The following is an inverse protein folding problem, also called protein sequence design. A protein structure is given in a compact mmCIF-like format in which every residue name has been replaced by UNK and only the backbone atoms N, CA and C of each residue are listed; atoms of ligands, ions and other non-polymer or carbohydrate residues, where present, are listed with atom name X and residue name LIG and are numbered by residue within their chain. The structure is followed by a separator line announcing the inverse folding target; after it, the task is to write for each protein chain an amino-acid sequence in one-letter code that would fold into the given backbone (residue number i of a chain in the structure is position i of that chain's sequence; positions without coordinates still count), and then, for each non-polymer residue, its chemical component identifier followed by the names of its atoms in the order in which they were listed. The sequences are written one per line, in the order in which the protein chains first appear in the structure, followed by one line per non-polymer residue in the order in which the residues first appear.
data_IF_064198638523
#
_entry.id   IF_064198638523
#
_cell.length_a   1.000
_cell.length_b   1.000
_cell.length_c   1.000
_cell.angle_alpha   90.00
_cell.angle_beta   90.00
_cell.angle_gamma   90.00
#
_symmetry.space_group_name_H-M   'P 1'
#
loop_
_entity.id
_entity.type
_entity.pdbx_description
1 polymer ?
#
# COMPACT_ATOMS: atom_id res chain seq x y z
N UNK A 1 17.64 -1.66 -36.49
CA UNK A 1 18.11 -2.02 -35.49
C UNK A 1 16.86 -3.13 -34.97
N UNK A 2 17.57 -4.02 -33.91
CA UNK A 2 16.69 -5.41 -33.53
C UNK A 2 15.53 -4.35 -32.27
N UNK A 3 14.45 -5.09 -32.18
CA UNK A 3 13.63 -4.43 -31.59
C UNK A 3 13.72 -4.42 -30.14
N UNK A 4 13.33 -4.01 -29.04
CA UNK A 4 13.49 -4.30 -27.87
C UNK A 4 12.53 -4.09 -26.74
N UNK A 5 12.42 -5.02 -26.05
CA UNK A 5 11.64 -5.11 -24.79
C UNK A 5 12.16 -4.73 -23.34
N UNK A 6 11.71 -4.34 -22.49
CA UNK A 6 12.07 -3.90 -21.28
C UNK A 6 10.57 -4.69 -20.25
N UNK A 7 10.78 -5.71 -20.01
CA UNK A 7 10.41 -7.21 -19.28
C UNK A 7 10.45 -6.03 -17.35
N UNK A 8 9.66 -6.18 -16.67
CA UNK A 8 9.50 -5.94 -15.09
C UNK A 8 9.83 -7.29 -14.68
N UNK A 9 10.52 -7.15 -14.00
CA UNK A 9 11.72 -8.81 -13.59
C UNK A 9 11.70 -8.41 -12.18
N UNK A 10 11.36 -9.76 -11.55
CA UNK A 10 10.81 -9.65 -10.04
C UNK A 10 12.85 -10.82 -9.65
N UNK A 11 12.35 -11.25 -10.55
CA UNK A 11 13.93 -12.80 -10.21
C UNK A 11 13.31 -13.83 -9.71
N UNK A 12 11.77 -13.98 -10.06
CA UNK A 12 11.12 -15.04 -9.70
C UNK A 12 11.51 -16.18 -10.98
N UNK A 13 10.57 -17.44 -11.19
CA UNK A 13 10.40 -18.45 -12.25
C UNK A 13 9.88 -17.63 -13.18
N UNK A 14 8.12 -17.01 -13.12
CA UNK A 14 7.93 -16.70 -14.08
C UNK A 14 8.31 -16.06 -15.00
N UNK A 15 8.93 -14.94 -14.72
CA UNK A 15 9.85 -13.58 -15.00
C UNK A 15 11.20 -13.90 -16.09
N UNK A 16 11.50 -15.26 -14.93
CA UNK A 16 12.72 -15.56 -15.68
C UNK A 16 12.81 -16.29 -16.95
N UNK A 17 11.47 -16.98 -17.02
CA UNK A 17 11.46 -17.18 -18.36
C UNK A 17 11.04 -16.88 -19.28
N UNK A 18 10.20 -15.80 -18.78
CA UNK A 18 9.83 -14.90 -19.63
C UNK A 18 10.56 -13.67 -20.76
N UNK A 19 11.75 -14.08 -20.60
CA UNK A 19 12.68 -13.14 -20.67
C UNK A 19 13.41 -14.28 -22.19
N UNK A 20 13.52 -15.52 -22.13
CA UNK A 20 13.69 -16.41 -23.09
C UNK A 20 12.23 -16.48 -24.40
N UNK A 21 11.40 -16.42 -23.23
CA UNK A 21 10.02 -16.63 -23.96
C UNK A 21 9.22 -15.64 -24.82
N UNK A 22 9.47 -14.43 -24.24
CA UNK A 22 9.95 -13.04 -25.25
C UNK A 22 10.65 -12.95 -26.81
N UNK A 23 11.77 -13.58 -26.12
CA UNK A 23 12.68 -13.61 -27.10
C UNK A 23 12.58 -14.53 -28.60
N UNK A 24 12.05 -15.61 -28.25
CA UNK A 24 11.82 -16.63 -28.94
C UNK A 24 10.18 -16.13 -29.68
N UNK A 25 9.89 -15.52 -29.33
CA UNK A 25 8.37 -15.66 -29.78
C UNK A 25 8.11 -14.13 -30.18
N UNK A 26 8.72 -13.60 -30.72
CA UNK A 26 9.27 -12.13 -30.87
C UNK A 26 10.20 -11.64 -32.17
N UNK A 27 11.46 -12.39 -31.90
CA UNK A 27 12.82 -12.55 -31.98
C UNK A 27 12.96 -10.72 -31.51
N UNK A 28 12.98 -10.24 -30.43
CA UNK A 28 13.38 -9.38 -29.75
C UNK A 28 13.96 -9.44 -28.74
N UNK A 29 15.04 -8.31 -28.23
CA UNK A 29 15.99 -8.17 -27.18
C UNK A 29 15.60 -8.03 -26.20
N UNK A 30 15.54 -8.99 -24.89
CA UNK A 30 14.80 -8.37 -23.65
C UNK A 30 15.80 -7.72 -22.74
N UNK A 31 14.98 -6.43 -22.17
CA UNK A 31 15.53 -5.80 -21.30
C UNK A 31 15.02 -5.96 -19.81
N UNK A 32 15.55 -6.67 -18.70
CA UNK A 32 15.35 -7.18 -17.26
C UNK A 32 15.06 -5.90 -16.72
N UNK A 33 14.33 -5.27 -15.68
CA UNK A 33 14.47 -4.77 -14.89
C UNK A 33 13.39 -4.65 -13.49
N UNK A 34 14.67 -4.81 -12.74
CA UNK A 34 14.55 -4.90 -11.60
C UNK A 34 14.06 -3.90 -10.78
N UNK A 35 13.42 -3.57 -9.99
CA UNK A 35 12.86 -2.11 -9.19
C UNK A 35 13.05 -2.22 -7.58
N UNK A 36 14.16 -2.10 -6.72
CA UNK A 36 13.97 -2.07 -5.40
C UNK A 36 13.29 -1.19 -4.25
N UNK A 37 11.91 -1.45 -4.14
CA UNK A 37 10.92 -0.89 -3.28
C UNK A 37 11.40 -2.01 -1.74
N UNK A 38 12.38 -2.31 -1.71
CA UNK A 38 12.32 -2.54 -0.24
C UNK A 38 11.97 -4.72 0.52
N UNK A 39 12.05 -4.75 -0.79
CA UNK A 39 11.28 -6.27 -0.54
C UNK A 39 12.58 -7.23 0.00
N UNK A 40 13.38 -6.83 0.31
CA UNK A 40 14.11 -7.42 0.46
C UNK A 40 14.70 -8.95 -0.04
N UNK A 41 15.13 -10.10 0.65
CA UNK A 41 15.88 -11.70 0.18
C UNK A 41 16.70 -11.63 -0.71
N UNK A 42 16.54 -11.93 -1.96
CA UNK A 42 18.15 -12.01 -2.71
C UNK A 42 18.60 -10.86 -2.41
N UNK A 43 19.91 -10.70 -3.23
CA UNK A 43 20.47 -9.29 -3.55
C UNK A 43 20.27 -8.80 -4.58
N UNK A 44 19.74 -7.68 -5.02
CA UNK A 44 19.43 -7.47 -6.50
C UNK A 44 20.55 -8.01 -7.59
N UNK A 45 22.23 -7.61 -6.80
CA UNK A 45 22.81 -8.35 -8.25
C UNK A 45 22.82 -10.15 -8.32
N UNK A 46 22.10 -10.70 -7.62
CA UNK A 46 21.92 -11.89 -7.41
C UNK A 46 20.62 -12.31 -8.85
N UNK A 47 19.70 -11.25 -8.27
CA UNK A 47 18.86 -11.23 -9.05
C UNK A 47 19.14 -10.78 -11.05
N UNK A 48 20.08 -9.64 -11.06
CA UNK A 48 20.32 -8.81 -12.26
C UNK A 48 21.34 -10.64 -12.78
N UNK A 49 21.99 -10.81 -11.90
CA UNK A 49 22.87 -12.01 -13.11
C UNK A 49 22.02 -13.21 -13.23
N UNK A 50 20.99 -13.28 -12.08
CA UNK A 50 20.43 -14.52 -12.84
C UNK A 50 19.42 -13.70 -14.31
N UNK A 51 18.46 -12.51 -14.74
CA UNK A 51 18.47 -12.51 -15.54
C UNK A 51 19.45 -12.48 -16.73
N UNK A 52 20.11 -12.11 -16.66
CA UNK A 52 21.38 -11.90 -17.71
C UNK A 52 21.79 -13.39 -18.22
N UNK A 53 21.74 -14.28 -17.18
CA UNK A 53 22.13 -16.18 -17.28
C UNK A 53 20.90 -16.41 -17.43
N UNK A 54 19.31 -15.78 -17.66
CA UNK A 54 18.45 -16.17 -18.36
C UNK A 54 17.99 -15.53 -19.77
N UNK A 55 19.11 -15.07 -20.78
CA UNK A 55 19.13 -14.06 -22.45
C UNK A 55 18.59 -13.00 -21.97
N UNK A 56 18.75 -12.49 -21.26
CA UNK A 56 18.38 -10.96 -21.40
C UNK A 56 19.39 -9.86 -21.65
N UNK A 57 20.09 -9.24 -22.69
CA UNK A 57 20.63 -8.29 -23.50
C UNK A 57 21.38 -7.41 -22.02
N UNK A 58 20.48 -6.90 -21.77
CA UNK A 58 20.58 -6.24 -20.58
C UNK A 58 19.99 -6.39 -19.36
N UNK A 59 20.56 -6.07 -17.89
CA UNK A 59 19.56 -6.23 -16.96
C UNK A 59 19.70 -5.03 -15.79
N UNK A 60 18.67 -3.98 -15.84
CA UNK A 60 18.91 -2.61 -15.24
C UNK A 60 18.12 -2.58 -13.73
N UNK A 61 18.89 -2.53 -12.72
CA UNK A 61 18.61 -2.68 -11.29
C UNK A 61 18.23 -0.72 -10.71
N UNK A 62 17.18 -0.59 -10.42
CA UNK A 62 16.76 0.67 -9.84
C UNK A 62 16.35 0.78 -8.39
N UNK A 63 17.44 0.93 -7.99
CA UNK A 63 17.35 1.50 -6.53
C UNK A 63 16.06 2.52 -6.08
N UNK A 64 14.91 2.28 -5.64
CA UNK A 64 13.20 3.02 -5.49
C UNK A 64 13.64 2.83 -4.07
N UNK A 65 14.02 2.67 -3.10
CA UNK A 65 13.40 2.25 -1.99
C UNK A 65 12.87 3.35 -0.90
N UNK A 66 14.06 4.54 -1.30
CA UNK A 66 13.83 5.84 -0.99
C UNK A 66 13.02 6.43 -1.32
N UNK A 67 12.33 6.35 -2.96
CA UNK A 67 11.48 7.48 -3.77
C UNK A 67 9.96 6.28 -3.19
N UNK A 68 10.22 4.88 -2.99
CA UNK A 68 8.74 4.33 -2.74
C UNK A 68 8.64 5.02 -1.18
N UNK A 69 8.57 4.60 -0.23
CA UNK A 69 8.74 5.41 0.46
C UNK A 69 8.21 7.03 1.08
N UNK A 70 8.86 7.93 0.04
CA UNK A 70 8.56 9.26 0.41
C UNK A 70 7.59 9.50 -0.34
N UNK A 71 7.48 8.96 -1.93
CA UNK A 71 6.50 9.42 -2.67
C UNK A 71 5.52 8.72 -3.07
N UNK A 72 5.02 7.33 -2.72
CA UNK A 72 4.18 6.75 -2.74
C UNK A 72 3.45 6.35 -1.18
N UNK A 73 4.72 5.61 -0.45
CA UNK A 73 3.60 5.26 1.14
C UNK A 73 3.37 6.30 2.05
N UNK A 74 4.55 7.72 1.45
CA UNK A 74 3.60 8.84 2.66
C UNK A 74 2.40 9.42 2.25
N UNK A 75 2.17 10.00 0.66
CA UNK A 75 0.72 10.14 0.37
C UNK A 75 -0.42 8.87 1.13
N UNK A 76 -0.02 7.79 0.64
CA UNK A 76 -0.87 6.63 1.54
C UNK A 76 -1.05 7.11 2.80
N UNK A 77 -0.01 7.23 3.58
CA UNK A 77 -0.36 7.48 4.96
C UNK A 77 -0.79 8.51 5.55
N UNK A 78 -0.95 9.55 4.51
CA UNK A 78 -1.46 11.25 4.66
C UNK A 78 -2.86 10.90 4.28
N UNK A 79 -3.29 9.90 3.35
CA UNK A 79 -4.62 9.86 3.00
C UNK A 79 -5.08 9.18 4.34
N UNK A 80 -4.86 8.26 4.83
CA UNK A 80 -4.90 7.32 6.12
C UNK A 80 -5.60 6.09 5.23
N UNK A 81 -5.12 5.78 3.63
CA UNK A 81 -5.93 4.79 2.63
C UNK A 81 -5.66 3.40 3.28
N UNK A 82 -7.20 3.17 3.54
CA UNK A 82 -7.42 1.35 3.94
C UNK A 82 -8.60 1.04 2.37
N UNK A 83 -8.33 0.31 1.96
CA UNK A 83 -8.95 -0.25 0.90
C UNK A 83 -10.35 -1.31 1.84
N UNK A 84 -11.35 -0.96 2.07
CA UNK A 84 -12.28 -1.80 2.42
C UNK A 84 -12.63 -1.77 3.56
N UNK A 85 -11.32 -0.40 4.28
CA UNK A 85 -11.50 -0.47 5.50
C UNK A 85 -10.17 -0.86 6.50
N UNK A 86 -9.55 -1.92 5.52
CA UNK A 86 -8.84 -2.93 6.09
C UNK A 86 -7.60 -3.42 5.36
N UNK A 87 -7.03 -2.57 4.34
CA UNK A 87 -5.91 -3.25 3.47
C UNK A 87 -4.95 -1.96 3.02
N UNK A 88 -3.73 -1.86 3.66
CA UNK A 88 -3.33 -0.14 3.12
C UNK A 88 -2.65 -0.35 2.11
N UNK A 89 -2.98 -1.03 0.97
CA UNK A 89 -2.73 -0.78 -0.21
C UNK A 89 -1.27 -1.68 -1.02
N UNK A 90 -0.73 -2.70 0.42
CA UNK A 90 0.64 -3.12 0.14
C UNK A 90 1.21 -3.19 -1.66
N UNK A 91 0.63 -4.04 -2.00
CA UNK A 91 1.33 -4.29 -3.47
C UNK A 91 0.73 -3.12 -4.25
N UNK A 92 -0.69 -2.53 -4.35
CA UNK A 92 -1.35 -1.57 -5.32
C UNK A 92 0.03 -0.36 -5.42
N UNK A 93 0.59 0.17 -4.78
CA UNK A 93 1.59 1.56 -4.31
C UNK A 93 2.60 0.98 -4.93
N UNK A 94 3.40 -0.18 -4.87
CA UNK A 94 4.39 -0.44 -5.55
C UNK A 94 4.51 -0.29 -7.20
N UNK A 95 2.91 -0.81 -7.20
CA UNK A 95 3.12 -0.44 -9.23
C UNK A 95 3.64 0.87 -9.72
N UNK A 96 2.56 1.94 -9.88
CA UNK A 96 3.36 3.33 -10.09
C UNK A 96 4.75 3.51 -10.34
N UNK A 97 5.07 2.98 -9.02
CA UNK A 97 6.63 3.13 -8.86
C UNK A 97 7.76 2.34 -9.70
N UNK A 98 7.29 1.32 -9.82
CA UNK A 98 7.83 0.03 -11.34
C UNK A 98 7.42 0.57 -12.53
N UNK A 99 6.36 1.12 -12.82
CA UNK A 99 6.03 1.73 -14.12
C UNK A 99 6.30 2.47 -14.55
N UNK A 100 7.10 3.80 -13.52
CA UNK A 100 7.92 4.99 -13.62
C UNK A 100 9.47 4.63 -14.34
N UNK A 101 10.04 3.59 -14.00
CA UNK A 101 10.96 3.27 -14.12
C UNK A 101 11.10 2.16 -15.21
N UNK A 102 10.10 1.51 -15.46
CA UNK A 102 9.67 0.70 -16.90
C UNK A 102 10.11 1.73 -17.62
N UNK A 103 8.91 2.54 -17.86
CA UNK A 103 9.25 3.69 -18.69
C UNK A 103 10.43 4.44 -18.87
N UNK A 104 10.66 5.09 -17.98
CA UNK A 104 12.41 5.61 -18.41
C UNK A 104 13.62 4.46 -18.71
N UNK A 105 13.79 3.22 -18.24
CA UNK A 105 14.45 2.40 -19.01
C UNK A 105 14.04 2.24 -20.36
N UNK A 106 12.43 2.19 -21.05
CA UNK A 106 12.00 1.90 -22.28
C UNK A 106 12.74 3.01 -22.87
N UNK A 107 12.97 4.47 -22.76
CA UNK A 107 13.59 5.31 -23.17
C UNK A 107 14.78 5.47 -23.54
N UNK A 108 15.66 4.84 -22.41
CA UNK A 108 16.97 4.68 -22.35
C UNK A 108 17.50 3.68 -23.47
N UNK A 109 16.84 2.45 -23.14
CA UNK A 109 17.50 1.55 -24.09
C UNK A 109 16.57 1.44 -25.18
N UNK A 110 15.80 2.28 -25.80
CA UNK A 110 15.49 2.62 -27.14
C UNK A 110 14.13 1.39 -27.35
N UNK A 111 13.72 0.83 -26.56
CA UNK A 111 11.99 -0.21 -26.30
C UNK A 111 11.38 0.91 -26.33
N UNK A 112 10.16 -0.23 -27.61
CA UNK A 112 9.33 0.39 -27.84
C UNK A 112 7.98 -0.66 -27.51
N UNK A 113 8.13 -1.59 -26.48
CA UNK A 113 7.57 -1.81 -26.14
C UNK A 113 7.77 -2.62 -24.13
N UNK A 114 7.14 -2.64 -23.52
CA UNK A 114 7.06 -2.60 -22.41
C UNK A 114 6.28 -4.35 -21.67
N UNK A 115 6.91 -5.33 -20.97
CA UNK A 115 6.68 -6.44 -20.41
C UNK A 115 6.29 -6.59 -19.03
N UNK A 116 4.91 -7.16 -18.76
CA UNK A 116 5.14 -7.62 -17.16
C UNK A 116 4.46 -9.22 -17.26
N UNK A 117 4.91 -9.78 -16.05
CA UNK A 117 4.29 -11.13 -15.41
C UNK A 117 2.67 -11.30 -14.85
N UNK A 118 1.71 -10.38 -15.23
CA UNK A 118 0.75 -10.33 -14.31
C UNK A 118 -0.13 -11.13 -14.85
N UNK A 119 -0.89 -12.19 -14.52
CA UNK A 119 -1.85 -13.19 -14.82
C UNK A 119 -3.24 -12.17 -15.10
N UNK A 120 -4.26 -12.62 -16.04
CA UNK A 120 -5.37 -12.11 -16.71
C UNK A 120 -6.37 -11.97 -15.21
N UNK A 121 -6.57 -12.45 -14.17
CA UNK A 121 -6.76 -12.31 -12.82
C UNK A 121 -6.86 -11.73 -11.94
N UNK A 122 -5.12 -10.97 -11.72
CA UNK A 122 -5.27 -9.90 -10.75
C UNK A 122 -5.81 -8.44 -11.35
N UNK A 123 -5.37 -7.78 -10.05
CA UNK A 123 -5.39 -6.09 -10.54
C UNK A 123 -4.24 -5.59 -10.91
N UNK A 124 -3.06 -6.14 -10.81
CA UNK A 124 -1.61 -5.54 -10.68
C UNK A 124 -1.69 -5.82 -12.49
N UNK A 125 -2.38 -6.46 -13.21
CA UNK A 125 -2.49 -5.72 -14.90
C UNK A 125 -2.82 -4.50 -15.05
N UNK A 126 -3.88 -4.04 -14.31
CA UNK A 126 -5.03 -2.84 -14.51
C UNK A 126 -3.50 -1.95 -14.24
N UNK A 127 -3.36 -2.08 -13.04
CA UNK A 127 -2.01 -1.39 -12.43
C UNK A 127 -0.62 -0.82 -13.50
N UNK A 128 -0.14 -2.08 -13.86
CA UNK A 128 1.09 -1.84 -14.61
C UNK A 128 0.33 -1.27 -16.00
N UNK A 129 -0.74 -1.98 -16.87
CA UNK A 129 -0.93 -1.50 -17.84
C UNK A 129 -1.42 0.37 -17.99
N UNK A 130 -2.45 0.52 -17.39
CA UNK A 130 -2.76 1.44 -16.73
C UNK A 130 -1.69 2.98 -17.05
N UNK A 131 -0.93 2.59 -16.01
CA UNK A 131 0.33 3.40 -15.61
C UNK A 131 1.13 3.44 -16.96
N UNK A 132 1.46 2.68 -17.76
CA UNK A 132 2.10 2.18 -19.12
C UNK A 132 1.42 3.80 -19.82
N UNK A 133 0.29 3.03 -20.22
CA UNK A 133 -0.19 3.67 -21.36
C UNK A 133 -0.58 5.44 -20.61
N UNK A 134 -0.81 5.80 -19.04
CA UNK A 134 -0.78 7.17 -19.28
C UNK A 134 0.88 7.78 -19.29
N UNK A 135 1.72 6.75 -19.09
CA UNK A 135 3.29 8.10 -19.20
C UNK A 135 3.77 7.60 -20.05
N UNK A 136 3.95 6.26 -21.10
CA UNK A 136 4.35 6.39 -22.28
C UNK A 136 3.03 5.52 -22.65
N UNK A 137 2.12 6.57 -23.51
CA UNK A 137 0.76 5.99 -24.42
C UNK A 137 1.73 5.67 -26.10
N UNK A 138 2.79 5.81 -26.46
CA UNK A 138 3.43 5.17 -27.47
C UNK A 138 4.19 3.90 -27.54
N UNK A 139 4.41 3.31 -26.02
CA UNK A 139 4.99 2.13 -25.85
C UNK A 139 3.85 1.15 -25.77
N UNK A 140 4.14 0.15 -26.34
CA UNK A 140 3.29 -1.21 -26.54
C UNK A 140 3.47 -2.05 -25.17
N UNK A 141 1.99 -2.63 -24.86
CA UNK A 141 2.26 -3.22 -23.55
C UNK A 141 2.14 -4.55 -24.00
N UNK A 142 2.83 -5.95 -23.50
CA UNK A 142 2.78 -7.54 -23.80
C UNK A 142 2.36 -7.98 -21.89
N UNK A 143 1.77 -9.03 -21.98
CA UNK A 143 2.01 -9.96 -21.27
C UNK A 143 2.05 -11.65 -21.03
N UNK A 144 3.42 -11.60 -21.14
CA UNK A 144 3.13 -12.67 -21.58
C UNK A 144 2.61 -14.17 -21.03
N UNK A 145 1.91 -13.55 -19.75
CA UNK A 145 1.33 -15.19 -18.86
C UNK A 145 0.20 -14.52 -19.32
N UNK A 146 -0.39 -14.01 -20.15
CA UNK A 146 -2.13 -13.61 -21.07
C UNK A 146 -1.96 -13.94 -22.25
N UNK A 147 -0.96 -13.40 -22.76
CA UNK A 147 -1.02 -12.82 -24.10
C UNK A 147 -0.35 -13.48 -25.09
N UNK A 148 0.56 -14.92 -24.24
CA UNK A 148 1.52 -15.55 -25.16
C UNK A 148 1.44 -17.35 -24.57
N UNK A 149 0.44 -17.33 -23.67
CA UNK A 149 0.00 -18.18 -23.34
C UNK A 149 1.02 -19.07 -22.17
N UNK A 150 1.87 -17.96 -21.73
CA UNK A 150 3.20 -18.75 -20.91
C UNK A 150 2.19 -19.14 -19.39
N UNK A 151 1.88 -21.18 -18.89
CA UNK A 151 1.66 -20.89 -17.84
C UNK A 151 2.51 -21.90 -17.15
N UNK A 152 2.17 -22.21 -15.66
CA UNK A 152 3.42 -22.36 -14.99
C UNK A 152 4.56 -23.70 -15.25
N UNK A 153 3.34 -24.72 -15.74
CA UNK A 153 4.34 -25.74 -16.34
C UNK A 153 4.93 -25.69 -17.42
N UNK A 154 4.56 -24.70 -18.65
CA UNK A 154 5.18 -24.79 -19.97
C UNK A 154 6.52 -23.50 -19.17
N UNK A 155 6.35 -23.13 -18.13
CA UNK A 155 7.49 -22.25 -17.20
C UNK A 155 8.81 -22.84 -16.99
N UNK A 156 8.28 -24.26 -16.53
CA UNK A 156 9.21 -25.51 -15.96
C UNK A 156 9.50 -25.73 -17.16
N UNK A 157 9.06 -26.26 -17.59
CA UNK A 157 9.41 -27.21 -19.12
C UNK A 157 10.62 -26.38 -19.95
N UNK A 158 10.18 -25.21 -20.11
CA UNK A 158 10.87 -24.38 -20.69
C UNK A 158 12.43 -23.96 -19.82
N UNK A 159 12.04 -23.85 -18.06
CA UNK A 159 13.19 -23.83 -17.79
C UNK A 159 14.51 -25.06 -17.60
N UNK A 160 13.59 -26.04 -17.41
CA UNK A 160 14.41 -27.62 -17.93
C UNK A 160 14.71 -27.94 -19.34
N UNK A 161 14.14 -27.29 -20.00
CA UNK A 161 14.42 -27.82 -21.34
C UNK A 161 15.79 -26.23 -22.00
N UNK A 162 15.77 -25.14 -21.63
CA UNK A 162 17.04 -24.31 -22.01
C UNK A 162 18.31 -23.97 -20.34
N UNK A 163 17.94 -24.97 -19.93
CA UNK A 163 19.17 -24.85 -18.73
C UNK A 163 18.81 -23.79 -17.70
N UNK A 164 17.59 -22.93 -17.20
CA UNK A 164 18.20 -21.71 -16.64
C UNK A 164 18.63 -21.91 -15.65
N UNK A 165 19.47 -21.12 -14.86
CA UNK A 165 19.73 -21.18 -13.64
C UNK A 165 18.56 -20.66 -12.36
N UNK A 166 17.83 -21.24 -12.10
CA UNK A 166 16.67 -20.90 -11.74
C UNK A 166 16.16 -22.07 -10.54
N UNK A 167 16.09 -21.80 -9.11
CA UNK A 167 15.34 -23.08 -8.73
C UNK A 167 13.93 -23.10 -8.66
N UNK A 168 13.69 -24.21 -9.44
CA UNK A 168 12.40 -24.67 -9.60
C UNK A 168 11.98 -25.81 -8.07
N UNK A 169 11.67 -25.39 -6.84
CA UNK A 169 11.40 -25.67 -5.88
C UNK A 169 9.76 -25.65 -5.92
N UNK A 170 9.54 -26.82 -6.49
CA UNK A 170 7.75 -27.70 -6.15
C UNK A 170 7.29 -27.63 -4.85
N UNK A 171 8.01 -27.09 -4.19
CA UNK A 171 8.00 -27.11 -2.33
C UNK A 171 7.10 -25.81 -1.46
N UNK A 172 7.02 -24.51 -2.45
CA UNK A 172 6.60 -23.46 -1.44
C UNK A 172 5.00 -23.17 -2.73
N UNK A 173 4.15 -23.19 -1.69
CA UNK A 173 2.63 -23.78 -2.32
C UNK A 173 1.89 -22.20 -2.13
N UNK A 174 3.26 -20.88 -1.53
CA UNK A 174 2.80 -19.74 -1.38
C UNK A 174 3.04 -18.51 -2.94
N UNK A 175 1.91 -17.66 -3.27
CA UNK A 175 2.74 -16.77 -3.99
C UNK A 175 2.90 -15.64 -3.12
N UNK A 176 4.08 -14.83 -2.89
CA UNK A 176 4.20 -14.00 -2.04
C UNK A 176 4.60 -12.73 -2.88
N UNK A 177 4.08 -11.59 -2.53
CA UNK A 177 4.43 -10.18 -3.03
C UNK A 177 4.99 -9.23 -1.87
N UNK A 178 6.06 -9.00 -1.51
CA UNK A 178 6.70 -7.87 -0.46
C UNK A 178 7.32 -7.04 -1.16
N UNK A 179 7.34 -5.99 -0.46
CA UNK A 179 7.91 -4.76 -0.25
C UNK A 179 8.12 -4.11 1.72
N UNK A 180 8.78 -2.98 1.39
CA UNK A 180 8.91 -2.07 2.93
C UNK A 180 7.51 -1.99 3.40
N UNK A 181 6.77 -1.54 2.65
CA UNK A 181 5.41 -1.16 3.07
C UNK A 181 4.51 -2.30 3.57
N UNK A 182 4.95 -3.63 3.22
CA UNK A 182 3.86 -5.01 3.81
C UNK A 182 4.09 -6.27 2.88
N UNK A 183 3.35 -7.15 3.37
CA UNK A 183 3.39 -8.16 2.50
C UNK A 183 2.17 -9.03 1.97
N UNK A 184 2.02 -9.39 0.97
CA UNK A 184 0.94 -10.17 0.43
C UNK A 184 0.84 -11.74 0.15
N UNK A 185 0.25 -12.63 0.67
CA UNK A 185 0.41 -13.92 0.81
C UNK A 185 -1.17 -14.39 -0.08
N UNK A 186 -0.66 -15.40 -1.29
CA UNK A 186 -1.66 -16.16 -1.64
C UNK A 186 -1.50 -17.54 -1.63
N UNK A 187 -2.28 -18.37 -1.21
CA UNK A 187 -2.53 -19.66 -1.64
C UNK A 187 -3.33 -20.53 -1.94
N UNK A 188 -3.49 -21.34 -2.70
CA UNK A 188 -4.68 -22.70 -2.45
C UNK A 188 -5.51 -22.75 -1.56
N UNK A 189 -4.50 -23.26 0.05
CA UNK A 189 -5.21 -23.35 1.00
C UNK A 189 -6.35 -22.94 1.08
N UNK A 190 -6.12 -21.43 1.49
CA UNK A 190 -6.88 -20.42 2.33
C UNK A 190 -7.80 -19.77 0.86
N UNK A 191 -7.55 -19.76 -0.65
CA UNK A 191 -9.20 -19.92 -1.67
C UNK A 191 -10.07 -20.45 -0.45
N UNK A 192 -10.26 -21.55 0.25
CA UNK A 192 -11.46 -22.04 1.02
C UNK A 192 -11.39 -20.80 2.64
N UNK A 193 -12.66 -20.21 1.97
CA UNK A 193 -12.56 -19.02 3.25
C UNK A 193 -13.15 -19.53 4.61
N UNK A 194 -13.27 -20.57 4.94
CA UNK A 194 -13.81 -21.48 6.09
C UNK A 194 -12.27 -21.73 6.55
N UNK A 195 -10.81 -22.28 6.11
CA UNK A 195 -9.99 -22.56 6.03
C UNK A 195 -9.19 -21.41 7.34
N UNK A 196 -8.27 -21.57 8.17
CA UNK A 196 -7.71 -20.29 8.34
C UNK A 196 -6.08 -20.60 8.81
N UNK A 197 -5.59 -19.38 8.39
CA UNK A 197 -4.37 -19.02 8.14
C UNK A 197 -3.49 -19.54 9.08
N UNK A 198 -2.19 -20.59 8.60
CA UNK A 198 -1.85 -21.23 9.68
C UNK A 198 0.23 -20.45 9.55
N UNK A 199 0.74 -21.22 10.21
CA UNK A 199 1.69 -20.16 11.32
C UNK A 199 3.33 -20.02 10.05
N UNK A 200 2.89 -21.13 9.19
CA UNK A 200 4.55 -20.98 7.91
C UNK A 200 3.75 -20.22 7.28
N UNK A 201 2.67 -19.12 7.19
CA UNK A 201 2.57 -18.02 5.48
C UNK A 201 2.86 -16.68 6.09
N UNK A 202 2.99 -16.75 7.52
CA UNK A 202 4.07 -15.23 8.27
C UNK A 202 5.18 -15.13 8.07
N UNK A 203 5.70 -14.09 7.89
CA UNK A 203 7.21 -13.92 7.83
C UNK A 203 7.41 -12.52 8.68
N UNK A 204 6.76 -11.26 8.17
CA UNK A 204 7.00 -9.77 8.52
C UNK A 204 6.85 -9.75 10.23
N UNK A 205 5.84 -10.78 10.56
CA UNK A 205 5.17 -10.48 12.34
C UNK A 205 5.35 -11.90 13.02
N UNK A 206 5.87 -11.96 13.95
CA UNK A 206 5.18 -12.49 15.25
C UNK A 206 4.69 -12.86 15.58
N UNK A 207 3.89 -14.19 16.01
CA UNK A 207 2.19 -14.54 16.46
C UNK A 207 2.26 -13.46 17.80
N UNK A 208 0.77 -13.31 17.51
CA UNK A 208 0.06 -12.55 18.47
C UNK A 208 -0.37 -13.50 19.87
N UNK A 209 -0.08 -14.60 19.77
CA UNK A 209 -0.78 -15.58 20.88
C UNK A 209 0.70 -15.80 21.98
N UNK A 210 1.85 -15.34 21.56
CA UNK A 210 2.94 -15.25 23.04
C UNK A 210 3.48 -13.88 22.74
N UNK A 211 2.93 -12.92 22.61
CA UNK A 211 3.64 -11.55 22.42
C UNK A 211 4.75 -11.36 23.49
N UNK A 212 6.31 -10.77 23.15
CA UNK A 212 7.18 -10.21 24.40
C UNK A 212 6.65 -9.37 25.14
N UNK A 213 7.11 -8.51 26.00
CA UNK A 213 6.80 -7.82 26.42
C UNK A 213 5.79 -6.98 25.87
N UNK A 214 5.41 -5.69 26.29
CA UNK A 214 4.53 -4.62 25.70
C UNK A 214 5.58 -3.57 25.12
N UNK A 215 5.53 -3.10 23.86
CA UNK A 215 6.39 -2.18 23.13
C UNK A 215 5.66 -0.59 23.47
N UNK A 216 6.46 -0.11 24.55
CA UNK A 216 5.85 1.42 23.92
C UNK A 216 6.68 2.26 22.96
N UNK A 217 5.87 3.17 22.11
CA UNK A 217 6.70 3.86 21.00
C UNK A 217 6.12 4.89 21.33
N UNK A 218 6.77 6.12 20.83
CA UNK A 218 6.27 7.34 20.87
C UNK A 218 6.83 7.85 19.10
N UNK A 219 5.72 8.27 17.95
CA UNK A 219 6.12 8.55 16.84
C UNK A 219 5.82 10.78 16.45
N UNK A 220 7.13 10.81 15.98
CA UNK A 220 6.72 11.92 16.08
C UNK A 220 6.65 12.34 14.55
N UNK A 221 5.61 13.43 14.09
CA UNK A 221 5.02 13.82 13.06
C UNK A 221 5.35 15.09 12.38
N UNK A 222 5.82 15.43 11.21
CA UNK A 222 5.99 16.79 10.46
C UNK A 222 5.40 17.47 9.43
N UNK A 223 4.13 17.78 9.04
CA UNK A 223 3.11 17.88 8.10
C UNK A 223 2.85 16.68 7.92
N UNK A 224 2.51 15.96 8.65
CA UNK A 224 1.88 14.66 8.16
C UNK A 224 2.95 12.97 7.95
N UNK A 225 4.26 13.63 7.95
CA UNK A 225 5.34 12.84 7.68
C UNK A 225 6.17 12.15 8.88
N UNK A 226 6.59 11.05 9.37
CA UNK A 226 7.11 10.55 10.60
C UNK A 226 8.58 10.95 10.31
N UNK A 227 8.64 11.69 11.26
CA UNK A 227 10.11 12.41 11.34
C UNK A 227 10.77 12.15 12.60
N UNK A 228 10.42 11.10 13.62
CA UNK A 228 10.87 10.45 14.71
C UNK A 228 10.32 9.21 15.32
N UNK A 229 11.45 8.55 15.81
CA UNK A 229 10.70 7.41 16.53
C UNK A 229 11.97 7.23 18.02
N UNK A 230 10.76 7.44 19.39
CA UNK A 230 11.11 7.59 20.55
C UNK A 230 12.47 9.07 20.86
N UNK A 231 12.27 10.26 19.88
CA UNK A 231 13.17 11.25 19.62
C UNK A 231 14.10 11.14 18.71
N UNK A 232 14.17 10.16 18.45
CA UNK A 232 15.56 9.40 17.08
C UNK A 232 14.99 9.62 15.62
N UNK A 233 15.59 10.90 15.13
CA UNK A 233 15.31 11.32 13.96
C UNK A 233 15.35 10.10 12.62
N UNK A 234 14.08 9.84 11.90
CA UNK A 234 14.68 8.97 10.81
C UNK A 234 13.56 9.67 9.47
N UNK A 235 14.33 9.01 8.30
CA UNK A 235 13.60 9.19 7.41
C UNK A 235 12.31 8.27 7.07
N UNK A 236 11.73 8.92 6.38
CA UNK A 236 10.40 7.36 5.72
C UNK A 236 10.63 6.74 5.96
N UNK A 237 11.82 6.05 4.98
CA UNK A 237 12.06 4.54 4.71
C UNK A 237 12.65 3.96 5.97
N UNK A 238 13.54 4.90 6.90
CA UNK A 238 13.52 4.09 8.72
C UNK A 238 12.88 3.96 9.52
N UNK A 239 11.73 5.13 9.29
CA UNK A 239 10.21 5.11 9.74
C UNK A 239 9.49 3.76 9.94
N UNK A 240 9.32 3.31 8.46
CA UNK A 240 8.33 2.30 8.02
C UNK A 240 9.26 0.56 8.64
N UNK A 241 10.41 0.92 8.51
CA UNK A 241 11.65 0.10 8.49
C UNK A 241 11.43 -0.55 10.45
N UNK A 242 11.92 0.57 10.67
CA UNK A 242 11.77 0.24 12.57
C UNK A 242 10.16 -0.13 12.85
N UNK A 243 9.25 0.08 12.69
CA UNK A 243 8.05 -0.27 13.01
C UNK A 243 7.62 -1.39 12.31
N UNK A 244 7.98 -1.60 11.40
CA UNK A 244 7.79 -3.13 10.64
C UNK A 244 8.60 -4.50 11.85
N UNK A 245 9.63 -4.01 12.07
CA UNK A 245 10.45 -4.45 13.37
C UNK A 245 9.76 -4.89 14.65
N UNK A 246 9.56 -3.64 15.33
CA UNK A 246 8.92 -3.07 16.68
C UNK A 246 7.36 -4.06 16.33
N UNK A 247 6.39 -3.52 15.39
CA UNK A 247 4.84 -3.90 15.65
C UNK A 247 5.03 -5.11 15.00
N UNK A 248 5.98 -5.50 13.76
CA UNK A 248 5.75 -6.93 13.50
C UNK A 248 6.68 -7.52 14.83
N UNK A 249 7.41 -7.68 15.79
CA UNK A 249 7.99 -8.21 16.62
C UNK A 249 6.45 -8.89 17.98
N UNK A 250 5.36 -7.72 18.14
CA UNK A 250 3.93 -7.66 18.78
C UNK A 250 3.52 -8.55 17.71
N UNK A 251 3.19 -8.82 16.88
CA UNK A 251 2.00 -9.23 15.60
C UNK A 251 1.38 -8.37 14.89
N UNK A 252 1.53 -7.12 15.31
CA UNK A 252 0.59 -5.99 14.71
C UNK A 252 0.37 -6.35 12.92
N UNK A 253 -0.45 -6.11 13.03
CA UNK A 253 -0.69 -5.62 11.17
C UNK A 253 -0.78 -7.07 10.18
N UNK A 254 -1.06 -7.98 10.98
CA UNK A 254 -1.73 -9.59 10.60
C UNK A 254 -3.23 -8.85 10.17
N UNK A 255 -3.77 -8.68 8.22
CA UNK A 255 -4.93 -9.12 8.09
C UNK A 255 -5.20 -10.07 7.32
N UNK A 256 -6.79 -10.53 7.36
CA UNK A 256 -6.84 -11.16 6.76
C UNK A 256 -8.38 -11.16 6.05
N UNK A 257 -8.47 -10.88 4.85
CA UNK A 257 -9.50 -9.76 4.08
C UNK A 257 -10.10 -10.65 2.80
N UNK A 258 -11.46 -10.44 2.58
CA UNK A 258 -12.06 -11.09 1.35
C UNK A 258 -12.58 -9.46 0.83
N UNK A 259 -11.90 -9.63 -0.15
CA UNK A 259 -11.86 -7.65 -1.08
C UNK A 259 -12.36 -8.28 -1.92
N UNK A 260 -12.66 -7.04 -2.67
CA UNK A 260 -13.59 -6.98 -4.17
C UNK A 260 -12.26 -6.05 -5.24
N UNK A 261 -11.72 -7.28 -6.12
CA UNK A 261 -11.04 -7.29 -7.35
C UNK A 261 -11.69 -6.31 -8.01
N UNK A 262 -11.32 -5.03 -8.88
CA UNK A 262 -11.95 -4.01 -9.79
C UNK A 262 -12.54 -5.86 -11.46
N UNK A 263 -11.60 -6.55 -11.32
CA UNK A 263 -12.04 -7.57 -12.53
C UNK A 263 -13.45 -7.61 -12.29
N UNK A 264 -14.24 -7.21 -11.22
CA UNK A 264 -15.25 -8.36 -10.75
C UNK A 264 -15.74 -9.29 -9.76
N UNK A 265 -14.69 -9.76 -9.13
CA UNK A 265 -14.20 -10.99 -8.14
C UNK A 265 -14.13 -10.95 -7.12
N UNK A 266 -14.59 -11.54 -5.82
CA UNK A 266 -14.21 -11.48 -4.49
C UNK A 266 -12.71 -12.24 -4.80
N UNK A 267 -11.58 -11.98 -3.72
CA UNK A 267 -10.92 -13.26 -3.41
C UNK A 267 -10.66 -12.67 -1.99
N UNK A 268 -10.07 -13.82 -1.35
CA UNK A 268 -9.48 -13.75 -0.36
C UNK A 268 -7.74 -13.75 0.10
N UNK A 269 -7.24 -12.40 0.37
CA UNK A 269 -5.82 -12.53 0.89
C UNK A 269 -5.38 -11.86 2.20
N UNK A 270 -3.85 -12.78 2.76
CA UNK A 270 -3.60 -12.59 3.28
C UNK A 270 -2.44 -11.35 3.27
N UNK A 271 -2.48 -10.13 4.48
CA UNK A 271 -1.66 -9.22 4.74
C UNK A 271 -0.82 -9.60 5.67
N UNK A 272 0.63 -8.96 5.75
CA UNK A 272 1.65 -8.49 6.99
C UNK A 272 1.90 -7.09 6.85
N UNK A 273 1.19 -5.83 7.63
CA UNK A 273 1.58 -4.38 7.01
C UNK A 273 2.08 -4.14 8.55
N UNK A 274 2.66 -4.58 9.31
CA UNK A 274 2.98 -4.20 10.89
C UNK A 274 3.43 -2.13 11.09
N UNK A 275 4.45 -2.00 10.10
CA UNK A 275 4.59 -0.68 10.07
C UNK A 275 3.67 0.42 9.52
N UNK A 276 3.10 -0.23 8.23
CA UNK A 276 1.59 1.01 7.48
C UNK A 276 0.68 0.95 8.45
N UNK A 277 0.61 -0.08 9.41
CA UNK A 277 -0.63 -0.30 10.29
C UNK A 277 -0.45 0.46 11.68
N UNK A 278 1.07 0.63 12.36
CA UNK A 278 1.33 1.15 13.01
C UNK A 278 0.99 2.73 12.78
N UNK A 279 2.12 3.00 11.89
CA UNK A 279 1.68 4.83 11.38
C UNK A 279 0.57 5.29 10.99
N UNK A 280 -0.40 4.33 10.38
CA UNK A 280 -1.88 4.77 9.93
C UNK A 280 -2.51 4.74 11.34
N UNK A 281 -2.50 4.09 12.34
CA UNK A 281 -3.12 4.54 13.69
C UNK A 281 -2.83 5.61 14.26
N UNK A 282 -1.02 5.79 14.25
CA UNK A 282 -0.46 7.23 15.13
C UNK A 282 -1.09 8.47 14.06
N UNK A 283 -0.94 8.38 12.51
CA UNK A 283 -1.44 9.56 11.82
C UNK A 283 -2.66 10.08 12.19
N UNK A 284 -3.54 8.98 12.19
CA UNK A 284 -5.30 9.49 12.61
C UNK A 284 -5.29 9.58 13.63
N UNK A 285 -4.49 9.73 14.90
CA UNK A 285 -5.02 9.89 16.52
C UNK A 285 -4.21 11.18 16.15
N UNK A 286 -3.24 11.20 15.28
CA UNK A 286 -3.05 13.27 15.37
C UNK A 286 -3.59 14.23 14.43
N UNK A 287 -4.64 13.73 13.63
CA UNK A 287 -5.44 14.48 13.07
C UNK A 287 -6.35 14.46 13.83
N UNK A 288 -7.14 13.52 14.91
CA UNK A 288 -8.27 13.59 15.39
C UNK A 288 -8.01 14.81 16.82
N UNK A 289 -6.36 15.20 17.34
CA UNK A 289 -6.46 16.68 17.40
C UNK A 289 -5.67 18.18 16.73
N UNK A 290 -5.48 17.34 15.15
CA UNK A 290 -5.19 18.67 14.62
C UNK A 290 -6.09 19.26 13.53
N UNK A 291 -7.14 18.04 13.20
CA UNK A 291 -7.58 18.21 11.96
C UNK A 291 -8.94 19.13 12.55
N UNK A 292 -9.75 20.28 11.76
CA UNK A 292 -11.24 20.29 12.37
C UNK A 292 -12.39 19.83 11.92
N UNK A 293 -13.59 19.42 12.71
CA UNK A 293 -13.92 18.50 12.88
C UNK A 293 -15.02 18.32 11.42
N UNK A 294 -15.27 19.45 10.72
CA UNK A 294 -16.30 19.12 9.08
C UNK A 294 -15.02 18.73 8.20
N UNK A 295 -13.86 19.78 8.80
CA UNK A 295 -12.58 19.41 7.78
C UNK A 295 -11.71 17.71 7.68
N UNK A 296 -12.13 17.08 9.14
CA UNK A 296 -12.17 15.76 9.38
C UNK A 296 -13.21 14.69 8.67
N UNK A 297 -14.24 15.11 8.87
CA UNK A 297 -15.44 14.43 8.43
C UNK A 297 -15.51 14.36 7.01
N UNK A 298 -15.05 15.49 5.86
CA UNK A 298 -14.93 14.95 4.62
C UNK A 298 -13.81 14.51 3.82
N UNK A 299 -12.35 15.20 4.82
CA UNK A 299 -11.33 14.01 4.39
C UNK A 299 -11.41 12.44 4.66
N UNK A 300 -11.91 12.44 5.69
CA UNK A 300 -12.55 10.78 5.82
C UNK A 300 -13.12 10.07 4.02
N UNK A 301 -13.80 10.82 3.74
CA UNK A 301 -14.54 10.50 2.41
C UNK A 301 -13.78 10.70 1.18
N UNK A 302 -12.52 11.63 1.19
CA UNK A 302 -11.79 11.79 0.23
C UNK A 302 -10.37 10.87 0.52
N UNK A 303 -9.93 10.62 1.77
CA UNK A 303 -9.23 9.33 1.79
C UNK A 303 -9.81 7.80 1.20
N UNK A 304 -11.08 7.75 1.38
CA UNK A 304 -11.83 6.38 0.83
C UNK A 304 -11.25 6.22 -0.44
N UNK A 305 -12.14 7.83 -1.34
CA UNK A 305 -11.97 7.71 -2.54
C UNK A 305 -10.32 7.84 -3.32
N UNK A 306 -9.54 8.26 -2.49
CA UNK A 306 -8.50 7.81 -2.96
C UNK A 306 -7.75 6.53 -2.98
N UNK A 307 -7.17 6.08 -1.44
CA UNK A 307 -7.60 4.23 -1.77
C UNK A 307 -8.41 3.37 -2.92
N UNK A 308 -9.28 3.73 -3.04
CA UNK A 308 -10.54 2.98 -4.52
C UNK A 308 -10.00 3.52 -5.30
N UNK A 309 -9.38 4.67 -6.05
CA UNK A 309 -8.68 4.50 -7.24
C UNK A 309 -7.21 4.26 -7.49
N UNK A 310 -6.04 3.92 -6.40
CA UNK A 310 -5.32 3.21 -6.03
C UNK A 310 -5.32 2.20 -5.95
N UNK A 311 -6.34 1.11 -5.71
CA UNK A 311 -6.42 -0.13 -5.67
C UNK A 311 -7.07 -0.32 -7.77
N UNK A 312 -7.97 0.83 -8.11
CA UNK A 312 -7.84 0.51 -9.69
C UNK A 312 -7.32 1.17 -10.39
N UNK A 313 -5.52 1.14 -10.16
CA UNK A 313 -4.61 1.11 -11.11
C UNK A 313 -4.41 2.82 -11.37
N UNK A 314 -5.61 3.91 -10.78
CA UNK A 314 -5.57 4.80 -11.26
C UNK A 314 -4.51 6.20 -10.83
N UNK A 315 -3.22 5.86 -10.15
CA UNK A 315 -2.77 6.34 -9.26
C UNK A 315 -2.22 7.70 -10.06
N UNK A 316 -2.04 7.81 -11.22
CA UNK A 316 -1.48 8.73 -12.40
C UNK A 316 -2.96 10.09 -12.92
N UNK A 317 -3.72 9.41 -12.34
CA UNK A 317 -5.33 9.88 -12.98
C UNK A 317 -5.44 11.33 -12.01
N UNK A 318 -6.21 12.44 -12.92
CA UNK A 318 -6.54 13.27 -12.75
C UNK A 318 -7.35 13.50 -11.30
N UNK A 319 -7.98 12.77 -11.21
CA UNK A 319 -8.59 12.66 -10.36
C UNK A 319 -8.24 12.61 -8.84
N UNK A 320 -6.92 11.62 -8.59
CA UNK A 320 -6.23 11.03 -7.67
C UNK A 320 -5.70 12.11 -7.44
N UNK A 321 -5.07 13.16 -8.40
CA UNK A 321 -3.64 14.57 -8.37
C UNK A 321 -4.47 15.64 -7.31
N UNK A 322 -5.96 15.58 -8.13
CA UNK A 322 -6.68 16.64 -6.84
C UNK A 322 -7.01 16.40 -5.98
N UNK A 323 -7.33 15.06 -5.39
CA UNK A 323 -7.38 14.46 -3.47
C UNK A 323 -6.07 14.49 -3.01
N UNK A 324 -4.98 14.70 -3.76
CA UNK A 324 -3.45 14.74 -3.64
C UNK A 324 -3.61 15.84 -2.65
N UNK A 325 -3.70 17.02 -3.93
CA UNK A 325 -3.82 18.25 -3.43
C UNK A 325 -4.87 18.74 -2.13
N UNK A 326 -5.68 18.42 -2.31
CA UNK A 326 -6.68 18.38 -0.86
C UNK A 326 -5.77 17.65 0.23
N UNK A 327 -5.78 16.50 0.13
CA UNK A 327 -4.50 16.08 1.72
C UNK A 327 -3.75 16.59 1.96
N UNK A 328 -2.57 17.39 0.77
CA UNK A 328 -1.22 17.83 1.43
C UNK A 328 -1.65 19.20 1.97
N UNK A 329 -2.76 19.71 1.46
CA UNK A 329 -3.61 21.34 2.37
C UNK A 329 -4.16 20.73 3.88
N UNK A 330 -4.35 19.72 3.94
CA UNK A 330 -4.97 19.47 5.43
C UNK A 330 -4.08 18.66 5.94
N UNK A 331 -2.55 18.19 5.90
CA UNK A 331 -1.42 17.85 6.81
C UNK A 331 -1.05 19.63 7.16
N UNK A 332 -0.76 20.30 6.60
CA UNK A 332 -0.23 21.90 7.12
C UNK A 332 0.45 21.73 8.77
N UNK A 333 -0.71 21.28 9.41
CA UNK A 333 -0.73 21.73 10.97
C UNK A 333 -1.03 20.45 11.51
N UNK A 334 -0.87 18.92 10.83
CA UNK A 334 -0.68 17.71 11.46
C UNK A 334 0.76 17.60 11.90
N UNK A 335 1.37 17.98 13.25
CA UNK A 335 2.50 18.34 13.60
C UNK A 335 2.57 17.91 15.13
N UNK A 336 3.66 17.00 15.58
CA UNK A 336 2.88 16.41 17.00
C UNK A 336 3.41 15.18 17.33
N UNK A 337 3.51 14.33 18.69
CA UNK A 337 3.70 13.26 18.83
C UNK A 337 2.61 12.11 19.39
N UNK A 338 2.85 11.32 18.67
CA UNK A 338 1.59 9.97 19.16
C UNK A 338 2.13 8.78 20.36
N UNK A 339 1.96 9.00 21.25
CA UNK A 339 2.49 7.65 21.88
C UNK A 339 1.51 6.44 22.08
N UNK A 340 1.87 5.58 21.98
CA UNK A 340 1.43 3.90 21.62
C UNK A 340 1.97 2.64 22.38
N UNK A 341 0.85 2.14 23.02
CA UNK A 341 1.69 0.41 23.03
C UNK A 341 1.40 -0.52 21.83
N UNK A 342 2.38 -1.40 21.54
CA UNK A 342 2.20 -1.94 20.57
C UNK A 342 2.62 -3.39 21.25
N UNK A 343 0.95 -4.29 21.11
CA UNK A 343 1.25 -5.15 22.28
C UNK A 343 0.25 -6.34 21.59
N UNK A 344 0.33 -7.94 21.36
CA UNK A 344 -0.81 -8.90 21.27
C UNK A 344 -1.33 -8.51 19.88
N UNK A 345 -0.68 -7.97 18.95
CA UNK A 345 -1.29 -7.99 17.40
C UNK A 345 -1.76 -6.73 17.30
N UNK A 346 -2.03 -5.79 18.66
CA UNK A 346 -2.74 -4.50 18.46
C UNK A 346 -1.88 -3.26 19.05
N UNK A 347 -1.65 -2.16 18.22
CA UNK A 347 -1.71 -0.83 18.58
C UNK A 347 -2.55 0.49 19.36
N UNK A 348 -2.35 0.34 20.49
CA UNK A 348 -3.20 1.08 21.18
C UNK A 348 -2.64 2.62 21.88
N UNK A 349 -3.34 3.67 21.17
CA UNK A 349 -2.55 4.81 21.37
C UNK A 349 -2.91 5.37 23.06
N UNK A 350 -1.85 5.69 23.56
CA UNK A 350 -1.97 5.70 25.16
C UNK A 350 -1.76 7.54 25.57
N UNK A 351 -1.31 8.27 24.79
CA UNK A 351 -0.87 9.72 25.04
C UNK A 351 -0.66 10.67 23.13
N UNK A 352 -0.90 11.93 23.34
CA UNK A 352 -0.77 12.51 22.23
C UNK A 352 -0.43 13.97 22.72
N UNK A 353 0.75 14.71 22.18
CA UNK A 353 0.78 16.13 22.02
C UNK A 353 0.97 16.97 21.04
N UNK A 354 0.67 18.31 20.98
CA UNK A 354 0.99 18.87 19.46
C UNK A 354 0.94 20.30 19.87
N UNK A 355 1.75 21.08 19.60
CA UNK A 355 2.16 22.79 19.44
C UNK A 355 0.70 23.33 18.56
N UNK A 356 0.34 22.31 17.39
CA UNK A 356 -0.85 23.10 16.84
C UNK A 356 -2.20 22.09 16.85
N UNK A 357 -1.92 21.91 18.14
CA UNK A 357 -3.62 21.20 18.95
C UNK A 357 -4.59 22.19 18.74
N UNK A 358 -5.64 21.51 18.15
CA UNK A 358 -6.91 21.94 18.58
C UNK A 358 -7.86 21.72 19.92
N UNK A 359 -7.41 21.08 20.58
CA UNK A 359 -7.96 20.20 21.66
C UNK A 359 -7.27 21.42 22.39
N UNK A 360 -7.94 22.03 23.39
CA UNK A 360 -8.10 23.17 24.15
C UNK A 360 -8.95 22.48 25.80
N UNK A 361 -8.08 22.46 26.58
CA UNK A 361 -8.44 21.80 28.14
C UNK A 361 -9.27 22.54 28.80
N UNK A 362 -9.33 23.61 28.74
CA UNK A 362 -10.17 24.93 29.34
C UNK A 362 -10.98 25.09 29.14
N UNK A 363 -11.55 24.79 27.68
CA UNK A 363 -12.83 24.62 26.72
C UNK A 363 -13.64 23.18 27.21
N UNK A 364 -12.73 22.37 27.69
CA UNK A 364 -12.96 20.92 28.06
C UNK A 364 -13.38 20.24 29.39
N UNK A 365 -12.41 20.69 30.09
CA UNK A 365 -12.79 20.78 31.56
C UNK A 365 -14.00 21.07 32.40
N UNK A 366 -14.53 20.01 33.48
CA UNK A 366 -15.30 20.52 34.32
C UNK A 366 -14.65 21.16 35.43
N UNK A 367 -13.52 20.98 35.55
CA UNK A 367 -12.87 21.94 36.81
C UNK A 367 -12.70 23.28 36.97
N UNK A 368 -12.08 23.90 37.94
CA UNK A 368 -12.07 25.21 38.35
C UNK A 368 -10.90 25.43 36.73
N UNK A 369 -11.37 26.38 35.69
CA UNK A 369 -10.89 26.95 34.64
C UNK A 369 -11.60 26.50 33.78
N UNK A 370 -12.73 26.34 33.67
CA UNK A 370 -13.73 25.95 32.26
C UNK A 370 -14.12 27.55 32.11
N UNK A 371 -13.63 27.36 30.43
CA UNK A 371 -13.89 28.41 29.56
C UNK A 371 -15.13 28.50 28.70
N UNK A 372 -16.09 27.23 28.38
CA UNK A 372 -16.74 26.97 27.81
C UNK A 372 -18.39 28.32 28.19
N UNK A 373 -18.58 28.68 27.55
CA UNK A 373 -19.83 29.31 27.80
C UNK A 373 -21.30 28.55 27.39
N UNK A 374 -21.68 27.44 28.59
CA UNK A 374 -22.56 26.86 28.53
C UNK A 374 -24.07 27.77 28.23
N UNK A 375 -23.87 28.79 28.68
CA UNK A 375 -25.61 29.39 28.51
C UNK A 375 -25.78 29.79 27.22
N UNK A 376 -24.97 29.37 26.19
CA UNK A 376 -25.36 29.39 24.50
C UNK A 376 -25.41 28.24 23.80
N UNK A 377 -25.52 27.05 25.02
CA UNK A 377 -25.99 25.93 24.50
C UNK A 377 -27.71 25.46 24.44
N UNK A 378 -28.36 26.27 25.23
CA UNK A 378 -30.09 26.13 25.07
C UNK A 378 -30.31 26.39 23.05
N UNK A 379 -29.75 28.14 23.15
CA UNK A 379 -30.15 28.38 21.60
C UNK A 379 -29.39 27.50 21.13
N UNK A 380 -28.26 27.18 20.49
CA UNK A 380 -28.00 26.19 19.46
C UNK A 380 -28.60 25.10 19.39
N UNK A 381 -29.06 24.24 20.67
CA UNK A 381 -29.80 23.31 20.28
C UNK A 381 -31.11 23.40 19.47
N UNK A 382 -31.88 24.62 19.71
CA UNK A 382 -32.83 24.98 19.54
C UNK A 382 -32.96 25.03 17.91
N UNK A 383 -31.82 25.64 17.79
CA UNK A 383 -31.79 25.98 16.07
C UNK A 383 -30.99 24.86 15.60
N UNK A 384 -30.31 24.05 15.80
CA UNK A 384 -29.59 22.71 15.54
C UNK A 384 -30.70 22.03 15.03
N UNK A 385 -31.38 21.83 15.87
CA UNK A 385 -32.51 20.41 16.03
C UNK A 385 -33.70 21.37 15.18
N UNK A 386 -34.25 22.16 14.97
CA UNK A 386 -35.56 23.07 13.97
C UNK A 386 -36.01 22.32 13.26
N UNK A 387 -34.82 21.53 12.23
CA UNK A 387 -35.06 21.14 10.67
C UNK A 387 -36.12 19.67 11.16
N UNK A 388 -35.01 19.06 11.79
CA UNK A 388 -35.70 17.79 12.34
C UNK A 388 -37.20 17.90 13.03
N UNK A 389 -37.13 18.44 13.82
CA UNK A 389 -38.41 19.13 15.02
C UNK A 389 -39.65 19.60 13.82
N UNK A 390 -39.58 20.18 12.75
CA UNK A 390 -40.72 20.49 12.08
C UNK A 390 -40.88 19.49 10.98
N UNK A 391 -40.01 18.27 10.86
CA UNK A 391 -40.32 17.35 9.87
C UNK A 391 -41.16 16.14 10.46
N UNK A 392 -40.32 16.38 11.81
CA UNK A 392 -41.39 15.30 12.68
C UNK A 392 -43.01 15.67 13.25
N UNK A 393 -43.14 16.95 13.18
CA UNK A 393 -44.17 17.76 13.98
C UNK A 393 -45.29 17.77 12.56
N UNK A 394 -44.93 17.08 11.42
CA UNK A 394 -45.29 17.45 9.63
C UNK A 394 -45.79 15.73 10.30
N UNK A 395 -44.76 14.66 9.98
CA UNK A 395 -45.04 13.43 9.88
C UNK A 395 -46.12 13.19 11.17
N UNK A 396 -46.06 13.65 12.47
CA UNK A 396 -47.07 13.31 13.21
C UNK A 396 -48.77 13.95 13.11
N UNK A 397 -48.78 15.11 12.20
CA UNK A 397 -49.90 15.71 11.87
C UNK A 397 -50.59 14.35 10.46
N UNK A 398 -49.84 14.38 9.97
CA UNK A 398 -49.99 13.42 8.58
C UNK A 398 -50.60 11.75 9.07
N UNK A 399 -50.08 11.42 9.85
CA UNK A 399 -50.30 9.97 10.50
C UNK A 399 -51.73 10.36 11.85
N UNK A 400 -51.79 11.22 12.45
CA UNK A 400 -52.70 10.99 13.18
C UNK A 400 -54.25 11.82 12.14
N UNK A 401 -53.88 11.66 11.28
CA UNK A 401 -55.40 11.54 9.91
C UNK A 401 -55.39 10.52 9.68
#
# INVERSE_FOLDING_TARGET
MTERIVLAYSGGLDTSVAIGWIGEATGAEVIAVAVDVGQGGESLETIRQRALGCGAVEAYVADASDEFANEYCMPTLKANALYQGHYPLVSAISRPVIVKHLVKAAREFGATTVAHGCTGKGNDQVRFEVGIQTLGPDLKCIAPVRDLALTRDKAIAFAEEKGLPIETTKKNPYSIDQNVWGRAVETGYLEDIWNAPTKDIYDYTATPEFPPAPDEVTISFEAGVPVAIDGVRVTPLQAIKELNRRAGAQGVGRIDVVEDRLVGIKSREIYEAPGAMALITAHKHLEDITVEREQARFKATVGQRWAELVYDGQWFSPLKRSLDAFIEDTQKHVTGDIRMVLHGGQAIVNGRRSETSLYDFDLATYDTGDTFDQSMARGFIELWGMSAKVASGRDIRVAGK
#
